data_IF_201235294311
#
_entry.id   IF_201235294311
#
_cell.length_a   1.000
_cell.length_b   1.000
_cell.length_c   1.000
_cell.angle_alpha   90.00
_cell.angle_beta   90.00
_cell.angle_gamma   90.00
#
_symmetry.space_group_name_H-M   'P 1'
#
loop_
_entity.id
_entity.type
_entity.pdbx_description
1 polymer ?
#
# COMPACT_ATOMS: atom_id res chain seq x y z
N UNK A 1 -12.44 64.57 -36.79
CA UNK A 1 -11.24 64.62 -35.40
C UNK A 1 -12.47 64.37 -34.48
N UNK A 2 -13.53 62.99 -34.76
CA UNK A 2 -14.70 63.11 -33.41
C UNK A 2 -15.16 61.37 -33.55
N UNK A 3 -14.18 60.32 -33.80
CA UNK A 3 -14.36 58.88 -33.79
C UNK A 3 -13.56 57.94 -32.66
N UNK A 4 -12.47 59.00 -32.11
CA UNK A 4 -11.70 58.30 -31.37
C UNK A 4 -11.65 58.63 -30.10
N UNK A 5 -12.60 59.19 -29.69
CA UNK A 5 -13.50 59.17 -28.07
C UNK A 5 -14.05 58.22 -27.67
N UNK A 6 -14.99 57.78 -28.14
CA UNK A 6 -15.82 56.92 -27.77
C UNK A 6 -15.75 54.92 -27.31
N UNK A 7 -14.52 54.85 -28.21
CA UNK A 7 -13.56 53.51 -28.10
C UNK A 7 -12.62 53.79 -26.45
N UNK A 8 -12.47 54.98 -25.77
CA UNK A 8 -11.55 54.82 -25.13
C UNK A 8 -12.12 54.35 -23.77
N UNK A 9 -13.67 55.10 -23.44
CA UNK A 9 -14.18 54.94 -22.11
C UNK A 9 -14.81 53.22 -21.95
N UNK A 10 -15.40 52.99 -23.19
CA UNK A 10 -15.50 51.53 -23.12
C UNK A 10 -14.33 50.36 -22.90
N UNK A 11 -13.38 50.25 -23.06
CA UNK A 11 -12.08 50.16 -22.80
C UNK A 11 -11.25 49.92 -21.13
N UNK A 12 -11.98 51.07 -20.46
CA UNK A 12 -11.55 51.64 -19.06
C UNK A 12 -12.42 50.38 -18.71
N UNK A 13 -13.35 50.72 -18.74
CA UNK A 13 -14.81 49.32 -18.01
C UNK A 13 -14.20 47.87 -17.98
N UNK A 14 -14.11 47.32 -19.29
CA UNK A 14 -13.75 45.91 -19.64
C UNK A 14 -12.82 45.78 -18.82
N UNK A 15 -11.46 46.76 -18.65
CA UNK A 15 -9.88 45.98 -17.91
C UNK A 15 -10.47 46.40 -16.50
N UNK A 16 -11.31 47.38 -15.57
CA UNK A 16 -11.51 47.58 -14.59
C UNK A 16 -12.18 46.01 -14.10
N UNK A 17 -12.95 45.17 -14.85
CA UNK A 17 -13.77 44.00 -14.62
C UNK A 17 -12.84 43.21 -14.68
N UNK A 18 -12.29 42.99 -15.86
CA UNK A 18 -11.05 42.08 -16.26
C UNK A 18 -10.14 41.81 -14.64
N UNK A 19 -9.76 43.05 -14.38
CA UNK A 19 -8.53 43.07 -13.39
C UNK A 19 -8.94 42.81 -11.92
N UNK A 20 -10.42 43.09 -11.83
CA UNK A 20 -11.02 42.20 -10.70
C UNK A 20 -11.05 41.17 -10.59
N UNK A 21 -11.98 40.49 -11.75
CA UNK A 21 -11.94 38.88 -11.42
C UNK A 21 -10.33 38.61 -11.28
N UNK A 22 -9.04 39.16 -11.94
CA UNK A 22 -8.02 38.45 -11.99
C UNK A 22 -7.42 38.26 -10.34
N UNK A 23 -7.69 39.52 -9.30
CA UNK A 23 -7.47 39.69 -8.24
C UNK A 23 -8.07 39.05 -7.49
N UNK A 24 -9.35 38.34 -7.42
CA UNK A 24 -10.34 37.72 -7.17
C UNK A 24 -9.71 36.38 -6.95
N UNK A 25 -9.48 35.87 -8.63
CA UNK A 25 -8.82 34.70 -8.85
C UNK A 25 -7.53 34.27 -7.65
N UNK A 26 -6.72 35.39 -7.89
CA UNK A 26 -5.65 34.59 -7.07
C UNK A 26 -5.25 34.95 -5.72
N UNK A 27 -6.45 35.70 -5.21
CA UNK A 27 -6.58 35.77 -3.35
C UNK A 27 -7.42 34.45 -3.24
N UNK A 28 -8.57 33.74 -4.24
CA UNK A 28 -9.16 32.64 -3.84
C UNK A 28 -8.05 31.61 -4.34
N UNK A 29 -6.76 31.43 -4.94
CA UNK A 29 -5.92 30.41 -4.85
C UNK A 29 -4.64 30.58 -3.80
N UNK A 30 -4.09 31.95 -3.78
CA UNK A 30 -3.62 31.94 -2.60
C UNK A 30 -4.36 31.49 -1.04
N UNK A 31 -5.79 31.55 -0.88
CA UNK A 31 -6.80 31.27 0.40
C UNK A 31 -6.77 29.70 0.40
N UNK A 32 -6.68 29.22 -0.63
CA UNK A 32 -7.08 27.62 -0.84
C UNK A 32 -5.50 27.34 -1.05
N UNK A 33 -4.34 27.60 -1.05
CA UNK A 33 -3.21 27.23 -0.97
C UNK A 33 -2.65 27.08 0.61
N UNK A 34 -3.00 27.99 0.91
CA UNK A 34 -2.60 28.71 2.66
C UNK A 34 -3.65 27.15 3.30
N UNK A 35 -4.81 27.11 3.02
CA UNK A 35 -5.39 26.18 3.64
C UNK A 35 -5.10 24.86 3.51
N UNK A 36 -4.91 24.42 2.56
CA UNK A 36 -4.30 22.99 2.20
C UNK A 36 -2.92 23.19 2.30
N UNK A 37 -1.64 24.24 2.61
CA UNK A 37 -0.58 24.13 3.35
C UNK A 37 -0.83 23.68 5.35
N UNK A 38 -1.90 24.65 5.75
CA UNK A 38 -2.00 24.28 7.08
C UNK A 38 -2.73 22.86 7.15
N UNK A 39 -3.76 22.67 6.75
CA UNK A 39 -4.09 20.60 6.77
C UNK A 39 -2.72 19.92 6.06
N UNK A 40 -1.65 20.44 5.75
CA UNK A 40 -0.85 19.47 4.55
C UNK A 40 0.06 18.87 6.04
N UNK A 41 0.22 19.72 7.77
CA UNK A 41 0.67 19.12 8.45
C UNK A 41 -0.70 18.86 9.63
N UNK A 42 -1.71 18.30 9.04
CA UNK A 42 -2.73 17.67 9.76
C UNK A 42 -3.26 16.77 8.40
N UNK A 43 -2.53 16.05 8.04
CA UNK A 43 -3.41 14.93 6.98
C UNK A 43 -4.90 14.32 7.47
N UNK A 44 -6.00 14.71 7.12
CA UNK A 44 -6.95 14.14 7.29
C UNK A 44 -7.20 12.91 7.99
N UNK A 45 -7.48 12.42 9.11
CA UNK A 45 -7.35 10.93 9.86
C UNK A 45 -7.92 10.27 8.76
N UNK A 46 -7.26 9.04 8.25
CA UNK A 46 -8.12 7.98 7.59
C UNK A 46 -9.26 7.16 8.09
N UNK A 47 -10.53 8.08 8.19
CA UNK A 47 -11.71 7.65 8.18
C UNK A 47 -11.89 6.72 7.38
N UNK A 48 -12.91 5.61 7.62
CA UNK A 48 -13.96 4.77 6.92
C UNK A 48 -14.06 5.07 5.04
N UNK A 49 -13.81 5.94 4.73
CA UNK A 49 -14.12 6.94 3.70
C UNK A 49 -12.77 7.32 2.85
N UNK A 50 -11.62 7.26 2.91
CA UNK A 50 -10.51 7.53 2.55
C UNK A 50 -10.42 6.82 0.87
N UNK A 51 -10.34 7.50 -0.08
CA UNK A 51 -10.55 6.72 -1.38
C UNK A 51 -9.50 5.94 -1.57
N UNK A 52 -7.93 6.31 -0.49
CA UNK A 52 -6.82 5.75 -1.02
C UNK A 52 -7.03 4.01 0.18
N UNK A 53 -8.08 4.28 0.96
CA UNK A 53 -8.81 2.86 1.47
C UNK A 53 -9.34 2.24 0.68
N UNK A 54 -10.23 2.44 0.16
CA UNK A 54 -10.82 1.57 -0.95
C UNK A 54 -9.64 1.54 -2.20
N UNK A 55 -9.40 2.01 -2.80
CA UNK A 55 -8.31 1.59 -3.51
C UNK A 55 -7.65 0.20 -3.20
N UNK A 56 -7.01 0.46 -1.74
CA UNK A 56 -6.05 -0.37 -1.53
C UNK A 56 -6.54 -1.61 -1.41
N UNK A 57 -7.85 -1.58 -0.54
CA UNK A 57 -8.74 -2.79 -0.17
C UNK A 57 -9.08 -3.43 -1.60
N UNK A 58 -9.84 -2.51 -2.37
CA UNK A 58 -10.47 -3.14 -3.93
C UNK A 58 -9.05 -3.78 -5.07
N UNK A 59 -8.08 -3.49 -4.81
CA UNK A 59 -6.34 -4.14 -5.35
C UNK A 59 -6.12 -5.20 -4.40
N UNK A 60 -5.68 -4.84 -2.89
CA UNK A 60 -5.76 -6.72 -2.64
C UNK A 60 -6.99 -7.35 -2.83
N UNK A 61 -8.10 -7.07 -2.90
CA UNK A 61 -8.97 -8.44 -3.46
C UNK A 61 -8.79 -8.97 -4.55
N UNK A 62 -8.08 -7.89 -5.45
CA UNK A 62 -8.08 -8.70 -6.83
C UNK A 62 -6.99 -9.65 -6.82
N UNK A 63 -5.76 -9.35 -5.65
CA UNK A 63 -4.47 -10.33 -5.37
C UNK A 63 -5.07 -11.37 -4.74
N UNK A 64 -6.31 -11.30 -3.79
CA UNK A 64 -6.29 -12.53 -3.43
C UNK A 64 -7.18 -13.24 -4.25
N UNK A 65 -8.20 -12.50 -5.51
CA UNK A 65 -8.95 -13.44 -5.69
C UNK A 65 -8.94 -13.88 -6.99
N UNK A 66 -7.00 -13.32 -7.58
CA UNK A 66 -6.99 -14.08 -8.64
C UNK A 66 -6.03 -15.62 -8.94
N UNK A 67 -6.42 -16.27 -7.62
CA UNK A 67 -6.25 -17.47 -7.51
C UNK A 67 -7.67 -18.57 -8.03
N UNK A 68 -7.95 -19.11 -8.73
CA UNK A 68 -8.14 -19.90 -9.59
C UNK A 68 -9.12 -21.39 -8.92
N UNK A 69 -8.69 -21.28 -7.33
CA UNK A 69 -9.00 -22.47 -6.66
C UNK A 69 -8.67 -21.70 -5.31
N UNK A 70 -9.84 -21.18 -4.98
CA UNK A 70 -10.05 -21.23 -3.31
C UNK A 70 -11.44 -21.65 -2.73
N UNK A 71 -10.94 -23.02 -1.94
CA UNK A 71 -11.53 -23.73 -1.45
C UNK A 71 -11.50 -22.84 0.15
N UNK A 72 -12.65 -22.30 0.35
CA UNK A 72 -13.07 -21.17 1.81
C UNK A 72 -13.00 -21.92 2.87
N UNK A 73 -12.52 -23.16 2.82
CA UNK A 73 -12.14 -23.78 4.12
C UNK A 73 -10.99 -24.57 4.81
N UNK A 74 -9.84 -23.99 3.84
CA UNK A 74 -8.41 -24.40 4.17
C UNK A 74 -7.28 -23.58 4.63
N UNK A 75 -7.29 -22.13 5.11
CA UNK A 75 -6.82 -21.40 5.05
C UNK A 75 -7.29 -21.22 7.07
N UNK A 76 -6.43 -21.32 8.05
CA UNK A 76 -6.82 -20.92 9.01
C UNK A 76 -5.82 -19.71 10.17
N UNK A 77 -4.84 -19.44 9.54
CA UNK A 77 -3.73 -18.91 10.07
C UNK A 77 -3.05 -17.82 9.10
N UNK A 78 -2.60 -16.87 9.07
CA UNK A 78 -1.50 -16.21 8.90
C UNK A 78 -0.24 -15.99 9.71
N UNK A 79 0.93 -16.27 8.92
CA UNK A 79 2.33 -16.11 9.44
C UNK A 79 2.67 -14.78 8.69
N UNK A 80 3.30 -13.68 9.58
CA UNK A 80 4.18 -13.18 9.12
C UNK A 80 6.10 -12.93 9.44
N UNK A 81 6.47 -12.79 8.56
CA UNK A 81 8.43 -13.10 8.51
C UNK A 81 9.13 -11.72 7.79
N UNK A 82 10.05 -11.30 8.39
CA UNK A 82 11.50 -10.85 7.95
C UNK A 82 11.94 -11.52 6.85
N UNK A 83 12.23 -11.10 5.83
CA UNK A 83 13.26 -11.94 4.52
C UNK A 83 14.65 -11.70 5.41
N UNK A 84 15.10 -10.68 6.03
CA UNK A 84 16.43 -10.96 6.73
C UNK A 84 16.93 -10.18 5.50
N UNK A 85 16.44 -9.47 5.04
CA UNK A 85 17.08 -8.92 3.67
C UNK A 85 17.17 -7.44 3.50
N UNK A 86 18.05 -6.52 3.07
CA UNK A 86 18.08 -5.11 2.83
C UNK A 86 17.07 -5.12 1.95
N UNK A 87 17.27 -5.22 0.39
CA UNK A 87 16.70 -5.71 -0.60
C UNK A 87 15.79 -6.52 -1.34
N UNK A 88 14.77 -6.34 -1.84
CA UNK A 88 14.30 -8.13 -1.97
C UNK A 88 13.13 -7.86 -3.38
N UNK A 89 12.95 -8.56 -4.04
CA UNK A 89 12.05 -9.10 -4.76
C UNK A 89 11.85 -10.60 -5.03
N UNK A 90 10.79 -10.92 -5.41
CA UNK A 90 10.50 -12.58 -5.95
C UNK A 90 11.61 -13.11 -6.31
N UNK A 91 12.70 -12.39 -7.41
CA UNK A 91 13.56 -12.96 -7.97
C UNK A 91 15.08 -12.94 -7.31
N UNK A 92 15.20 -11.66 -6.36
CA UNK A 92 16.33 -11.58 -5.37
C UNK A 92 16.28 -12.32 -4.27
N UNK A 93 15.04 -12.52 -3.68
CA UNK A 93 14.92 -13.37 -2.72
C UNK A 93 15.47 -14.85 -3.15
N UNK A 94 15.09 -15.37 -4.29
CA UNK A 94 15.02 -17.06 -4.70
C UNK A 94 16.74 -17.38 -5.03
N UNK A 95 16.67 -16.07 -5.67
CA UNK A 95 18.56 -15.66 -5.75
C UNK A 95 19.88 -15.79 -4.30
N UNK A 96 18.80 -15.01 -3.89
CA UNK A 96 19.60 -14.95 -2.04
C UNK A 96 19.53 -16.29 -1.34
N UNK A 97 18.27 -16.98 -1.53
CA UNK A 97 18.19 -18.36 -1.03
C UNK A 97 18.98 -19.65 -1.95
N UNK A 98 19.33 -19.08 -2.49
CA UNK A 98 19.87 -20.36 -3.64
C UNK A 98 18.77 -21.32 -4.22
N UNK A 99 17.98 -20.54 -4.65
CA UNK A 99 16.52 -21.37 -5.54
C UNK A 99 16.63 -21.33 -6.93
N UNK A 100 16.66 -22.35 -7.62
CA UNK A 100 16.64 -22.30 -9.28
C UNK A 100 15.73 -21.68 -9.88
N UNK A 101 14.20 -21.39 -8.88
CA UNK A 101 13.56 -20.45 -9.34
C UNK A 101 12.85 -19.79 -8.21
N UNK A 102 12.21 -18.52 -8.62
CA UNK A 102 11.02 -17.81 -7.56
C UNK A 102 9.98 -18.66 -7.46
N UNK A 103 9.20 -19.28 -8.04
CA UNK A 103 8.48 -20.23 -7.81
C UNK A 103 8.80 -21.21 -6.84
N UNK A 104 9.71 -21.52 -6.36
CA UNK A 104 10.33 -22.25 -4.94
C UNK A 104 10.01 -21.70 -3.67
N UNK A 105 9.91 -20.47 -4.33
CA UNK A 105 10.28 -19.26 -2.62
C UNK A 105 8.98 -20.08 -1.86
N UNK A 106 9.20 -20.15 -0.29
CA UNK A 106 8.37 -20.66 0.63
C UNK A 106 7.30 -19.72 1.25
N UNK A 107 6.71 -18.52 0.26
CA UNK A 107 5.82 -17.89 0.71
C UNK A 107 4.96 -18.04 0.06
N UNK A 108 3.72 -17.48 0.09
CA UNK A 108 2.56 -17.00 -0.47
C UNK A 108 2.34 -15.29 -1.13
N UNK A 109 3.18 -14.58 -0.37
CA UNK A 109 2.68 -13.25 -0.14
C UNK A 109 4.50 -12.49 -0.52
N UNK A 110 4.94 -11.71 -0.83
CA UNK A 110 6.35 -11.09 -0.69
C UNK A 110 5.77 -9.29 -0.53
N UNK A 111 6.21 -8.67 0.28
CA UNK A 111 5.64 -6.91 0.80
C UNK A 111 7.19 -6.48 0.66
N UNK A 112 7.54 -5.41 -0.80
CA UNK A 112 9.18 -4.77 -1.21
C UNK A 112 8.61 -3.72 -0.69
N UNK A 113 9.62 -3.11 -0.51
CA UNK A 113 10.28 -2.15 0.59
C UNK A 113 10.95 -1.19 -0.06
N UNK A 114 10.81 -0.65 -1.76
CA UNK A 114 11.20 -0.07 -2.75
C UNK A 114 12.36 -0.36 -2.90
N UNK A 115 12.99 -1.17 -2.44
CA UNK A 115 14.72 -1.88 -3.43
C UNK A 115 14.08 -3.19 -3.87
N UNK A 116 13.92 -3.37 -4.81
CA UNK A 116 13.78 -4.62 -6.06
C UNK A 116 12.38 -4.54 -6.67
N UNK A 117 11.57 -3.49 -6.10
CA UNK A 117 10.03 -3.49 -6.43
C UNK A 117 9.73 -2.31 -5.89
N UNK A 118 8.26 -1.45 -5.74
CA UNK A 118 7.61 -0.57 -5.50
C UNK A 118 7.61 -0.72 -3.64
N UNK A 119 7.43 -0.14 -3.07
CA UNK A 119 7.07 0.86 -1.55
C UNK A 119 6.15 0.01 -1.46
N UNK A 120 5.87 -1.48 -0.49
CA UNK A 120 4.26 -1.94 -0.26
C UNK A 120 3.85 -2.35 -1.00
N UNK A 121 4.60 -2.82 -2.22
CA UNK A 121 4.33 -3.83 -3.61
C UNK A 121 3.91 -4.97 -2.59
N UNK A 122 2.59 -5.43 -3.14
CA UNK A 122 2.54 -6.67 -2.93
C UNK A 122 2.56 -7.91 -4.15
N UNK A 123 3.68 -8.84 -3.87
CA UNK A 123 3.91 -9.69 -5.22
C UNK A 123 3.76 -11.25 -4.90
N UNK A 124 2.25 -11.51 -5.20
CA UNK A 124 2.01 -13.24 -4.91
C UNK A 124 2.98 -14.08 -5.67
N UNK A 125 3.30 -15.56 -4.86
CA UNK A 125 4.09 -16.07 -5.23
C UNK A 125 3.05 -17.99 -6.06
N UNK A 126 4.22 -18.43 -6.47
CA UNK A 126 3.53 -19.67 -7.23
C UNK A 126 2.27 -20.43 -6.15
N UNK A 127 3.15 -20.32 -4.81
CA UNK A 127 2.40 -20.89 -4.01
C UNK A 127 0.96 -21.02 -3.54
N UNK A 128 0.84 -19.48 -4.00
CA UNK A 128 -0.11 -18.68 -3.86
C UNK A 128 -1.18 -18.78 -5.09
N UNK A 129 -1.00 -18.64 -6.02
CA UNK A 129 -1.35 -19.18 -7.29
C UNK A 129 -2.33 -20.75 -7.34
N UNK A 130 -1.43 -21.34 -6.59
CA UNK A 130 -1.63 -22.82 -6.63
C UNK A 130 -2.04 -23.07 -5.57
N UNK A 131 -2.47 -22.03 -3.93
CA UNK A 131 -2.53 -22.84 -3.17
C UNK A 131 -1.90 -23.46 -2.45
N UNK A 132 -0.46 -23.81 -2.59
CA UNK A 132 -0.21 -24.94 -2.03
C UNK A 132 0.32 -24.78 -0.71
N UNK A 133 0.38 -25.52 0.04
CA UNK A 133 0.68 -25.76 1.47
C UNK A 133 2.38 -25.61 1.72
N UNK A 134 2.85 -24.48 2.36
CA UNK A 134 4.27 -24.41 2.36
C UNK A 134 4.63 -25.31 3.82
N UNK A 135 5.69 -26.62 3.44
CA UNK A 135 6.03 -26.91 4.44
C UNK A 135 7.51 -26.18 5.38
N UNK A 136 8.14 -26.38 6.58
CA UNK A 136 8.48 -26.18 7.27
C UNK A 136 9.94 -26.80 6.96
N UNK A 137 11.13 -26.68 6.72
CA UNK A 137 12.41 -27.09 6.91
C UNK A 137 12.26 -28.28 7.84
N UNK A 138 12.00 -28.73 8.93
CA UNK A 138 11.17 -29.71 9.15
C UNK A 138 10.22 -30.50 9.27
N UNK A 139 9.06 -30.10 8.29
CA UNK A 139 8.66 -31.19 7.49
C UNK A 139 7.35 -30.68 8.60
N UNK A 140 7.37 -29.59 9.57
CA UNK A 140 6.17 -29.62 10.68
C UNK A 140 5.34 -28.31 10.42
N UNK A 141 5.00 -28.44 9.10
CA UNK A 141 4.12 -26.82 8.68
C UNK A 141 2.65 -27.16 9.34
N UNK A 142 2.20 -26.49 9.96
CA UNK A 142 0.58 -26.67 10.34
C UNK A 142 -0.17 -26.21 8.86
N UNK A 143 -0.73 -27.53 8.49
CA UNK A 143 -1.61 -27.10 7.32
C UNK A 143 -2.67 -25.89 7.30
N UNK A 144 -2.97 -25.26 6.42
CA UNK A 144 -3.27 -23.89 6.46
C UNK A 144 -2.97 -22.69 6.92
N UNK A 145 -1.54 -22.50 6.81
CA UNK A 145 -0.75 -21.17 7.29
C UNK A 145 -0.56 -21.10 6.00
N UNK A 146 -0.77 -18.85 5.93
CA UNK A 146 -0.61 -18.29 4.80
C UNK A 146 0.72 -17.57 5.65
N UNK A 147 1.34 -17.51 4.32
CA UNK A 147 3.13 -17.08 5.04
C UNK A 147 3.18 -16.02 4.20
N UNK A 148 3.27 -14.40 5.14
CA UNK A 148 3.50 -13.17 4.48
C UNK A 148 5.10 -13.08 4.01
N UNK A 149 6.29 -12.78 3.51
CA UNK A 149 7.72 -12.27 3.91
C UNK A 149 7.22 -10.54 3.58
N UNK A 150 7.82 -9.64 4.21
CA UNK A 150 7.81 -8.85 4.64
C UNK A 150 9.09 -8.28 4.32
N UNK A 151 10.38 -7.83 3.27
CA UNK A 151 11.04 -7.34 2.65
C UNK A 151 11.83 -6.32 3.92
N UNK A 152 12.63 -7.17 4.87
CA UNK A 152 13.44 -6.12 5.92
C UNK A 152 14.30 -7.11 6.39
N UNK A 153 15.58 -6.19 7.09
CA UNK A 153 16.79 -7.29 7.63
C UNK A 153 16.10 -7.47 9.28
N UNK A 154 15.27 -6.76 9.87
CA UNK A 154 14.40 -7.14 11.23
C UNK A 154 15.39 -6.95 11.72
N UNK A 155 17.00 -6.28 11.88
CA UNK A 155 17.93 -5.85 12.92
C UNK A 155 18.06 -4.81 12.63
N UNK A 156 18.23 -4.19 11.22
CA UNK A 156 19.15 -2.46 11.30
C UNK A 156 17.91 -1.45 10.60
N UNK A 157 16.96 -2.43 9.72
CA UNK A 157 16.36 -1.90 9.03
C UNK A 157 14.51 -2.22 9.41
N UNK A 158 13.72 -1.79 9.92
CA UNK A 158 12.26 -1.90 10.39
C UNK A 158 11.68 -1.97 8.91
N UNK A 159 10.64 -2.70 8.77
CA UNK A 159 9.52 -1.91 7.50
C UNK A 159 9.62 -0.85 7.34
N UNK A 160 9.02 -0.47 5.96
CA UNK A 160 8.24 1.03 6.02
C UNK A 160 7.23 1.15 6.46
N UNK A 161 6.85 2.29 6.34
CA UNK A 161 5.42 2.67 6.52
C UNK A 161 4.34 2.09 5.46
N UNK A 162 4.79 2.19 4.17
CA UNK A 162 3.74 1.78 3.56
C UNK A 162 3.67 0.25 3.21
N UNK A 163 5.05 -0.54 3.59
CA UNK A 163 5.02 -1.72 4.10
C UNK A 163 4.02 -2.15 5.07
N UNK A 164 3.85 -1.94 6.34
CA UNK A 164 2.97 -1.80 7.82
C UNK A 164 1.72 -1.81 7.20
N UNK A 165 1.36 -0.65 6.31
CA UNK A 165 -0.38 -0.45 6.12
C UNK A 165 -0.64 -1.40 4.50
N UNK A 166 0.17 -1.57 4.02
CA UNK A 166 -0.42 -2.70 2.95
C UNK A 166 -0.50 -4.31 3.59
N UNK A 167 0.48 -4.38 4.67
CA UNK A 167 0.49 -5.90 4.94
C UNK A 167 -1.42 -5.95 5.81
N UNK A 168 -1.39 -4.51 7.01
CA UNK A 168 -2.14 -4.89 7.41
C UNK A 168 -3.84 -4.41 6.29
N UNK A 169 -3.78 -3.76 5.36
CA UNK A 169 -4.68 -4.28 4.59
C UNK A 169 -4.82 -5.86 3.68
N UNK A 170 -3.81 -6.28 3.72
CA UNK A 170 -3.99 -7.77 3.18
C UNK A 170 -4.39 -8.91 4.30
N UNK A 171 -3.77 -8.60 5.33
CA UNK A 171 -4.16 -9.46 6.29
C UNK A 171 -5.44 -9.17 6.86
N UNK A 172 -5.92 -8.06 6.89
CA UNK A 172 -7.35 -7.89 6.77
C UNK A 172 -8.38 -7.74 5.82
N UNK A 173 -8.35 -8.50 4.39
CA UNK A 173 -8.74 -8.86 3.49
C UNK A 173 -8.92 -10.40 3.99
N UNK A 174 -7.38 -10.97 3.61
CA UNK A 174 -7.40 -12.58 4.35
C UNK A 174 -8.43 -12.88 5.09
N UNK A 175 -8.20 -12.06 6.16
CA UNK A 175 -8.90 -12.97 7.53
C UNK A 175 -10.54 -12.57 7.22
N UNK A 176 -10.85 -11.44 6.70
CA UNK A 176 -12.53 -11.55 6.07
C UNK A 176 -13.11 -12.58 5.37
N UNK A 177 -12.03 -12.85 4.23
CA UNK A 177 -12.26 -13.57 3.05
C UNK A 177 -12.47 -15.29 3.86
N UNK A 178 -11.61 -15.58 4.12
CA UNK A 178 -11.36 -16.95 4.92
C UNK A 178 -12.02 -17.07 6.33
N UNK A 179 -12.08 -16.28 6.70
CA UNK A 179 -12.59 -16.05 8.57
C UNK A 179 -11.54 -16.43 9.08
N UNK A 180 -10.47 -16.34 8.87
CA UNK A 180 -9.80 -16.05 10.14
C UNK A 180 -9.49 -15.21 11.18
N UNK A 181 -9.45 -16.18 12.43
CA UNK A 181 -9.72 -15.29 13.49
C UNK A 181 -8.42 -14.68 13.77
N UNK A 182 -8.51 -12.72 14.19
CA UNK A 182 -7.43 -12.20 14.49
C UNK A 182 -6.10 -12.71 15.35
N UNK A 183 -7.06 -13.61 16.34
CA UNK A 183 -5.94 -14.55 16.93
C UNK A 183 -4.84 -15.77 16.48
N UNK A 184 -5.14 -15.68 15.01
CA UNK A 184 -4.64 -16.30 15.05
C UNK A 184 -3.51 -15.68 13.21
N UNK A 185 -3.59 -14.94 13.58
CA UNK A 185 -2.50 -13.71 12.91
C UNK A 185 -1.58 -14.02 13.82
N UNK A 186 0.22 -14.18 13.31
CA UNK A 186 1.54 -14.28 14.04
C UNK A 186 2.39 -13.02 13.22
N UNK A 187 2.36 -12.39 14.09
CA UNK A 187 3.85 -11.05 13.99
C UNK A 187 5.12 -11.95 14.06
N UNK A 188 5.81 -11.07 13.51
CA UNK A 188 7.58 -11.53 13.94
C UNK A 188 7.48 -10.37 15.14
N UNK A 189 8.37 -11.02 16.33
CA UNK A 189 8.46 -10.51 17.76
C UNK A 189 8.77 -9.46 17.72
N UNK A 190 9.18 -8.71 16.62
CA UNK A 190 10.35 -7.18 16.38
C UNK A 190 9.06 -6.06 15.91
N UNK A 191 7.63 -7.07 15.59
CA UNK A 191 6.85 -5.57 14.42
C UNK A 191 5.73 -5.32 15.71
N UNK A 192 6.00 -6.28 17.04
CA UNK A 192 4.98 -5.79 18.74
C UNK A 192 5.49 -5.15 18.98
N UNK A 193 6.74 -4.61 19.16
CA UNK A 193 7.68 -2.95 19.45
C UNK A 193 7.05 -2.01 19.22
N UNK A 194 6.78 -1.21 17.50
CA UNK A 194 6.40 -0.34 16.84
C UNK A 194 5.00 0.09 17.23
N UNK A 195 4.09 -0.78 17.80
CA UNK A 195 2.63 0.05 18.12
C UNK A 195 2.53 0.37 19.27
N UNK A 196 3.92 0.80 20.24
CA UNK A 196 3.57 1.51 21.43
C UNK A 196 4.21 2.72 20.82
N UNK A 197 3.28 4.19 20.63
CA UNK A 197 3.43 5.55 20.87
C UNK A 197 2.53 6.19 19.73
#
# INVERSE_FOLDING_TARGET
MAARNLTRDGQHHASLRVWKALLMLLLSMTAGAAVLMALGNNPPSAGAFCLSSYYMLAATDKLIASSANQAMARWSRIEICYSGTRAGNRELLARAAGLRSPDQLPYHFIVCNGQGGDDGQILPTACWDHQQFIQDRHGRSRAGTIRICIVADGRVACPTDAQIKRVDCLVESLCKRFQILPSQVYYPSDLITGQTY
#
